data_IF_081131687312
#
_entry.id   IF_081131687312
#
_cell.length_a   1.000
_cell.length_b   1.000
_cell.length_c   1.000
_cell.angle_alpha   90.00
_cell.angle_beta   90.00
_cell.angle_gamma   90.00
#
_symmetry.space_group_name_H-M   'P 1'
#
loop_
_entity.id
_entity.type
_entity.pdbx_description
1 polymer ?
#
# COMPACT_ATOMS: atom_id res chain seq x y z
N UNK A 1 3.64 -23.68 -3.08
CA UNK A 1 2.98 -24.75 -2.26
C UNK A 1 3.06 -26.36 -2.97
N UNK A 2 3.45 -26.65 -4.18
CA UNK A 2 3.50 -27.74 -5.08
C UNK A 2 4.59 -28.54 -4.51
N UNK A 3 5.16 -27.71 -4.37
CA UNK A 3 7.05 -28.56 -3.79
C UNK A 3 6.91 -29.25 -2.25
N UNK A 4 6.27 -28.33 -1.49
CA UNK A 4 6.06 -28.99 -0.21
C UNK A 4 5.02 -29.63 0.26
N UNK A 5 3.97 -29.97 -0.96
CA UNK A 5 3.17 -30.87 -0.48
C UNK A 5 3.48 -32.48 -0.04
N UNK A 6 3.20 -32.75 0.40
CA UNK A 6 3.36 -34.16 1.28
C UNK A 6 2.29 -34.72 1.87
N UNK A 7 1.91 -36.40 1.73
CA UNK A 7 0.86 -36.83 2.03
C UNK A 7 0.53 -36.68 3.71
N UNK A 8 1.67 -36.31 4.63
CA UNK A 8 1.45 -35.82 5.88
C UNK A 8 0.75 -34.60 6.09
N UNK A 9 1.18 -33.53 5.56
CA UNK A 9 0.11 -32.26 5.36
C UNK A 9 -0.99 -32.43 4.86
N UNK A 10 -1.36 -32.72 3.91
CA UNK A 10 -2.51 -33.13 3.06
C UNK A 10 -3.10 -32.07 2.22
N UNK A 11 -1.74 -31.01 1.71
CA UNK A 11 -2.15 -29.81 1.16
C UNK A 11 -2.72 -29.98 -0.37
N UNK A 12 -2.21 -31.16 -0.97
CA UNK A 12 -2.97 -31.56 -2.12
C UNK A 12 -4.02 -31.98 -2.36
N UNK A 13 -5.04 -32.63 -0.82
CA UNK A 13 -6.88 -32.61 -1.09
C UNK A 13 -6.99 -31.63 -0.24
N UNK A 14 -6.27 -30.46 0.52
CA UNK A 14 -7.12 -29.28 1.48
C UNK A 14 -6.88 -28.17 0.32
N UNK A 15 -6.46 -27.71 -0.19
CA UNK A 15 -5.96 -26.13 -0.97
C UNK A 15 -5.52 -26.48 -2.49
N UNK A 16 -4.76 -27.65 -2.89
CA UNK A 16 -3.84 -27.44 -4.10
C UNK A 16 -4.65 -27.40 -5.53
N UNK A 17 -6.20 -28.35 -5.79
CA UNK A 17 -6.75 -28.44 -6.82
C UNK A 17 -7.30 -26.87 -7.00
N UNK A 18 -7.61 -26.07 -6.16
CA UNK A 18 -8.17 -24.91 -6.44
C UNK A 18 -7.68 -23.81 -6.83
N UNK A 19 -6.15 -24.27 -6.93
CA UNK A 19 -4.93 -23.02 -7.41
C UNK A 19 -5.13 -23.20 -9.34
N UNK A 20 -5.31 -22.36 -9.41
CA UNK A 20 -5.72 -22.46 -11.61
C UNK A 20 -3.78 -22.87 -11.82
N UNK A 21 -3.91 -23.63 -13.10
CA UNK A 21 -2.99 -24.79 -13.31
C UNK A 21 -1.98 -23.41 -14.35
N UNK A 22 -3.02 -22.19 -14.78
CA UNK A 22 -2.14 -21.08 -16.16
C UNK A 22 -1.47 -20.34 -15.07
N UNK A 23 -2.12 -20.07 -13.51
CA UNK A 23 -1.05 -18.99 -12.83
C UNK A 23 -0.15 -19.29 -11.80
N UNK A 24 0.31 -21.04 -12.08
CA UNK A 24 0.89 -21.52 -11.01
C UNK A 24 2.17 -22.43 -11.56
N UNK A 25 3.31 -22.29 -11.94
CA UNK A 25 4.26 -23.40 -12.31
C UNK A 25 4.03 -24.84 -11.06
N UNK A 26 3.59 -25.74 -11.69
CA UNK A 26 3.65 -27.32 -11.39
C UNK A 26 4.75 -28.52 -11.26
N UNK A 27 5.41 -27.98 -12.60
CA UNK A 27 6.61 -29.22 -12.71
C UNK A 27 7.47 -29.39 -11.65
N UNK A 28 7.94 -30.72 -10.98
CA UNK A 28 8.90 -30.75 -10.17
C UNK A 28 9.90 -30.52 -10.88
N UNK A 29 10.45 -30.52 -12.17
CA UNK A 29 11.94 -30.31 -12.39
C UNK A 29 11.84 -28.93 -12.69
N UNK A 30 11.22 -28.47 -13.34
CA UNK A 30 11.17 -26.94 -13.30
C UNK A 30 11.39 -25.81 -11.74
N UNK A 31 10.26 -26.89 -10.87
CA UNK A 31 10.45 -26.40 -9.17
C UNK A 31 11.69 -26.71 -8.77
N UNK A 32 12.29 -27.99 -8.84
CA UNK A 32 13.44 -28.16 -8.10
C UNK A 32 14.69 -27.28 -8.63
N UNK A 33 14.73 -27.12 -10.06
CA UNK A 33 15.59 -26.02 -10.90
C UNK A 33 15.49 -25.00 -9.97
N UNK A 34 14.65 -23.96 -9.94
CA UNK A 34 14.01 -22.70 -9.00
C UNK A 34 14.45 -22.57 -7.72
N UNK A 35 14.12 -24.15 -7.02
CA UNK A 35 14.90 -23.79 -5.14
C UNK A 35 16.06 -24.16 -5.13
N UNK A 36 16.63 -24.86 -5.60
CA UNK A 36 17.88 -25.40 -5.48
C UNK A 36 19.21 -25.29 -6.24
N UNK A 37 18.46 -24.41 -7.52
CA UNK A 37 19.95 -23.34 -8.43
C UNK A 37 20.13 -24.47 -9.21
N UNK A 38 21.30 -24.30 -9.91
CA UNK A 38 22.02 -25.18 -10.42
C UNK A 38 21.25 -25.76 -12.13
N UNK A 39 20.47 -24.98 -12.30
CA UNK A 39 19.51 -24.58 -13.23
C UNK A 39 19.85 -23.32 -14.19
N UNK A 40 19.06 -23.40 -15.52
CA UNK A 40 18.94 -22.27 -16.34
C UNK A 40 17.78 -21.94 -17.02
N UNK A 41 16.89 -21.15 -16.78
CA UNK A 41 15.63 -20.37 -17.52
C UNK A 41 15.63 -20.45 -18.95
N UNK A 42 17.30 -20.56 -19.64
CA UNK A 42 17.01 -20.76 -21.08
C UNK A 42 16.89 -21.63 -22.08
N UNK A 43 16.49 -23.16 -21.08
CA UNK A 43 15.87 -23.82 -21.84
C UNK A 43 14.49 -23.77 -22.21
N UNK A 44 14.04 -24.16 -23.74
CA UNK A 44 12.73 -24.51 -23.95
C UNK A 44 11.67 -24.79 -23.08
N UNK A 45 11.77 -25.80 -22.30
CA UNK A 45 10.97 -26.10 -21.48
C UNK A 45 10.46 -25.51 -20.41
N UNK A 46 11.74 -25.20 -19.35
CA UNK A 46 11.31 -23.90 -18.33
C UNK A 46 10.75 -23.15 -18.96
N UNK A 47 11.48 -22.06 -20.13
CA UNK A 47 10.59 -20.74 -20.45
C UNK A 47 9.13 -20.83 -20.34
N UNK A 48 9.23 -22.35 -21.69
CA UNK A 48 7.08 -21.95 -21.75
C UNK A 48 6.02 -22.45 -20.45
N UNK A 49 7.00 -23.25 -19.70
CA UNK A 49 6.34 -23.48 -18.42
C UNK A 49 6.30 -21.99 -17.61
N UNK A 50 7.14 -21.04 -17.52
CA UNK A 50 6.72 -20.40 -16.50
C UNK A 50 6.60 -19.04 -17.44
N UNK A 51 6.35 -19.19 -18.56
CA UNK A 51 5.83 -17.37 -19.70
C UNK A 51 4.25 -17.51 -19.43
N UNK A 52 3.53 -18.56 -19.23
CA UNK A 52 2.03 -18.91 -18.92
C UNK A 52 1.75 -18.08 -17.54
N UNK A 53 2.31 -18.38 -16.84
CA UNK A 53 1.72 -17.17 -15.53
C UNK A 53 2.37 -16.36 -15.24
N UNK A 54 3.59 -16.46 -15.92
CA UNK A 54 4.45 -14.74 -15.84
C UNK A 54 3.05 -13.97 -17.04
N UNK A 55 3.05 -14.17 -18.16
CA UNK A 55 1.97 -13.64 -18.77
C UNK A 55 0.74 -12.71 -18.27
N UNK A 56 0.05 -14.19 -17.55
CA UNK A 56 -1.25 -13.95 -17.22
C UNK A 56 -1.20 -12.95 -15.98
N UNK A 57 -0.40 -13.06 -14.77
CA UNK A 57 0.50 -12.29 -13.89
C UNK A 57 0.84 -10.42 -14.64
N UNK A 58 1.47 -10.81 -15.14
CA UNK A 58 1.86 -9.33 -15.89
C UNK A 58 0.26 -8.49 -16.60
N UNK A 59 -0.63 -9.05 -16.97
CA UNK A 59 -2.08 -9.04 -17.46
C UNK A 59 -2.52 -8.04 -15.84
N UNK A 60 -2.46 -9.53 -15.60
CA UNK A 60 -3.48 -8.91 -14.36
C UNK A 60 -2.51 -7.44 -13.64
N UNK A 61 -1.57 -7.49 -13.18
CA UNK A 61 -1.17 -6.23 -12.80
C UNK A 61 -1.35 -5.05 -13.77
N UNK A 62 -0.41 -4.73 -15.33
CA UNK A 62 -1.28 -4.30 -16.07
C UNK A 62 -2.69 -3.50 -16.07
N UNK A 63 -3.69 -4.33 -16.07
CA UNK A 63 -5.42 -4.33 -15.79
C UNK A 63 -5.10 -3.24 -14.40
N UNK A 64 -5.01 -4.03 -13.40
CA UNK A 64 -5.17 -2.94 -12.04
C UNK A 64 -4.51 -1.91 -11.99
N UNK A 65 -2.70 -1.82 -12.19
CA UNK A 65 -2.53 -0.12 -12.93
C UNK A 65 -3.20 0.88 -13.83
N UNK A 66 -4.08 0.54 -14.49
CA UNK A 66 -4.37 0.96 -15.70
C UNK A 66 -5.78 1.79 -14.65
N UNK A 67 -6.69 0.78 -13.97
CA UNK A 67 -7.46 1.14 -13.46
C UNK A 67 -7.20 2.13 -12.61
N UNK A 68 -6.11 1.81 -11.88
CA UNK A 68 -5.91 3.60 -11.25
C UNK A 68 -5.24 4.43 -11.67
N UNK A 69 -4.78 4.35 -13.00
CA UNK A 69 -4.69 5.50 -13.84
C UNK A 69 -5.57 6.30 -14.21
N UNK A 70 -6.71 5.74 -14.85
CA UNK A 70 -8.18 6.10 -15.30
C UNK A 70 -8.44 6.63 -14.40
N UNK A 71 -8.63 6.45 -12.79
CA UNK A 71 -8.82 6.89 -11.52
C UNK A 71 -8.90 8.02 -11.16
N UNK A 72 -6.75 7.99 -11.07
CA UNK A 72 -5.90 9.09 -10.62
C UNK A 72 -6.52 10.13 -11.93
N UNK A 73 -7.11 9.98 -13.14
CA UNK A 73 -6.83 11.10 -14.06
C UNK A 73 -8.44 11.57 -13.64
N UNK A 74 -9.47 10.78 -13.39
CA UNK A 74 -10.46 11.31 -12.55
C UNK A 74 -10.28 12.21 -11.41
N UNK A 75 -10.10 12.04 -10.67
CA UNK A 75 -9.33 12.77 -9.09
C UNK A 75 -8.87 13.88 -9.17
N UNK A 76 -7.46 13.90 -10.57
CA UNK A 76 -6.61 15.15 -10.46
C UNK A 76 -6.93 16.43 -10.61
N UNK A 77 -7.89 16.63 -11.30
CA UNK A 77 -8.62 18.01 -11.19
C UNK A 77 -9.28 18.52 -10.37
N UNK A 78 -10.22 18.32 -9.24
CA UNK A 78 -11.15 17.92 -8.38
C UNK A 78 -9.73 18.36 -7.02
N UNK A 79 -9.17 17.67 -6.87
CA UNK A 79 -7.79 17.60 -5.68
C UNK A 79 -6.53 18.44 -6.15
N UNK A 80 -6.02 19.12 -7.33
CA UNK A 80 -5.67 19.98 -7.74
C UNK A 80 -6.05 21.29 -8.04
N UNK A 81 -6.84 21.79 -8.56
CA UNK A 81 -7.25 22.61 -8.53
C UNK A 81 -8.79 23.16 -7.96
N UNK A 82 -9.43 22.54 -7.62
CA UNK A 82 -10.38 22.76 -6.47
C UNK A 82 -10.21 22.75 -5.23
N UNK A 83 -9.56 21.56 -4.58
CA UNK A 83 -9.15 21.68 -3.46
C UNK A 83 -8.48 21.93 -2.99
N UNK A 84 -7.03 22.08 -3.91
CA UNK A 84 -5.76 22.53 -4.05
C UNK A 84 -4.83 22.25 -3.12
N UNK A 85 -5.12 20.78 -3.08
CA UNK A 85 -4.06 19.73 -1.94
C UNK A 85 -2.80 19.63 -2.18
N UNK A 86 -1.69 20.18 -1.01
CA UNK A 86 -0.23 20.67 -0.80
C UNK A 86 0.41 20.29 -1.82
N UNK A 87 0.33 18.45 -1.80
CA UNK A 87 1.33 18.26 -2.59
C UNK A 87 2.91 17.77 -2.37
N UNK A 88 3.01 17.75 -0.94
CA UNK A 88 4.41 17.97 -0.07
C UNK A 88 5.68 17.25 -0.49
N UNK A 89 5.37 16.07 -1.30
CA UNK A 89 6.43 15.12 -1.60
C UNK A 89 7.17 15.81 -3.08
N UNK A 90 5.99 16.36 -3.47
CA UNK A 90 6.87 16.91 -4.85
C UNK A 90 7.37 17.59 -5.12
N UNK A 91 7.91 18.72 -4.05
CA UNK A 91 8.73 19.33 -3.72
C UNK A 91 10.18 18.87 -4.04
N UNK A 92 10.72 17.76 -3.15
CA UNK A 92 12.27 17.45 -3.41
C UNK A 92 12.83 17.07 -4.44
N UNK A 93 12.07 15.85 -5.37
CA UNK A 93 12.08 15.82 -6.75
C UNK A 93 12.69 16.62 -7.29
N UNK A 94 11.78 18.02 -7.69
CA UNK A 94 11.68 18.64 -8.32
C UNK A 94 13.13 19.55 -7.92
N UNK A 95 13.54 20.09 -7.01
CA UNK A 95 13.99 21.00 -6.18
C UNK A 95 15.63 20.06 -6.93
N UNK A 96 15.65 18.68 -6.31
CA UNK A 96 16.52 17.94 -6.97
C UNK A 96 16.79 17.88 -8.30
N UNK A 97 15.92 18.09 -9.58
CA UNK A 97 16.26 18.12 -10.65
C UNK A 97 16.47 19.00 -11.35
N UNK A 98 16.42 20.45 -10.42
CA UNK A 98 16.34 21.39 -11.14
C UNK A 98 17.36 22.34 -11.19
N UNK A 99 17.63 22.82 -12.25
CA UNK A 99 18.88 23.22 -12.64
C UNK A 99 18.78 24.91 -12.01
N UNK A 100 17.80 25.22 -11.97
CA UNK A 100 17.94 26.90 -11.32
C UNK A 100 18.33 26.94 -9.54
N UNK A 101 18.26 25.70 -9.03
CA UNK A 101 18.28 25.91 -7.52
C UNK A 101 19.48 25.01 -6.87
N UNK A 102 20.73 25.84 -6.88
CA UNK A 102 22.02 24.73 -6.89
C UNK A 102 21.89 24.23 -5.92
N UNK A 103 20.93 22.83 -5.46
CA UNK A 103 20.53 22.04 -4.19
C UNK A 103 22.12 21.44 -3.64
N UNK A 104 22.97 21.14 -4.52
CA UNK A 104 23.96 20.62 -4.11
C UNK A 104 25.22 21.31 -3.42
N UNK A 105 24.80 22.85 -3.84
CA UNK A 105 25.49 23.71 -3.55
C UNK A 105 25.46 24.66 -1.76
N UNK A 106 24.12 24.00 -1.25
CA UNK A 106 23.41 24.55 0.20
C UNK A 106 24.60 23.76 1.31
N UNK A 107 24.95 24.39 1.86
CA UNK A 107 25.89 24.34 2.95
C UNK A 107 25.38 22.93 4.17
N UNK A 108 23.78 23.30 4.56
CA UNK A 108 23.38 22.65 5.26
C UNK A 108 22.96 21.30 4.81
N UNK A 109 22.42 21.33 3.60
CA UNK A 109 22.64 20.15 3.12
C UNK A 109 23.84 19.09 3.24
N UNK A 110 25.41 19.72 3.26
CA UNK A 110 26.47 18.79 3.49
C UNK A 110 26.58 18.78 4.40
N UNK A 111 26.22 19.66 5.80
CA UNK A 111 26.19 19.43 7.50
C UNK A 111 25.32 18.05 7.56
N UNK A 112 23.94 18.32 7.30
CA UNK A 112 22.87 17.07 7.37
C UNK A 112 23.77 16.09 6.84
N UNK A 113 24.36 16.04 5.97
CA UNK A 113 24.40 14.21 5.28
C UNK A 113 25.80 14.15 6.30
N UNK A 114 26.65 15.06 6.65
CA UNK A 114 27.70 14.72 7.57
C UNK A 114 27.64 14.13 8.77
N UNK A 115 26.10 14.53 9.74
CA UNK A 115 25.77 14.27 10.49
C UNK A 115 25.51 12.57 10.64
N UNK A 116 24.54 12.48 9.62
CA UNK A 116 23.90 10.94 9.15
C UNK A 116 25.12 10.20 9.10
N UNK A 117 26.34 10.38 8.38
CA UNK A 117 27.14 10.08 8.00
C UNK A 117 27.90 9.42 8.93
N UNK A 118 28.39 10.35 10.00
CA UNK A 118 29.02 10.08 11.21
C UNK A 118 28.68 9.07 12.55
N UNK A 119 27.11 9.38 12.09
CA UNK A 119 26.69 8.02 13.46
C UNK A 119 26.35 7.31 12.55
N UNK A 120 26.32 6.68 11.35
CA UNK A 120 26.52 5.73 10.94
C UNK A 120 27.69 4.80 10.99
N UNK A 121 28.81 5.69 10.53
CA UNK A 121 30.07 5.02 11.09
C UNK A 121 30.08 4.84 12.10
N UNK A 122 30.34 5.75 13.03
CA UNK A 122 30.07 5.18 14.80
C UNK A 122 29.29 4.02 14.70
N UNK A 123 28.21 3.82 14.23
CA UNK A 123 27.30 2.48 14.46
C UNK A 123 28.03 1.30 14.01
N UNK A 124 28.52 1.98 12.66
CA UNK A 124 29.63 0.77 11.63
C UNK A 124 30.65 0.35 12.44
N UNK A 125 31.55 1.36 13.15
CA UNK A 125 32.68 0.81 14.31
C UNK A 125 32.62 0.04 15.51
N UNK A 126 31.25 0.52 15.85
CA UNK A 126 30.80 -0.22 17.42
C UNK A 126 30.38 -2.07 17.05
N UNK A 127 29.90 -2.14 15.33
CA UNK A 127 29.83 -3.75 15.11
C UNK A 127 30.63 -4.11 14.33
N UNK A 128 31.79 -3.49 13.99
CA UNK A 128 33.25 -4.28 13.96
C UNK A 128 34.11 -4.12 15.18
N UNK A 129 34.01 -2.82 15.97
CA UNK A 129 34.88 -2.94 16.96
C UNK A 129 33.74 -2.94 18.29
N UNK A 130 33.63 -3.88 19.00
CA UNK A 130 32.58 -3.72 20.21
C UNK A 130 33.07 -2.93 21.59
N UNK A 131 34.41 -2.62 21.34
CA UNK A 131 34.92 -1.77 22.41
C UNK A 131 34.87 0.17 22.18
N UNK A 132 34.34 0.16 20.36
CA UNK A 132 34.19 1.92 20.47
C UNK A 132 32.12 1.36 20.87
N UNK A 133 32.23 2.88 21.85
CA UNK A 133 30.69 3.18 22.42
C UNK A 133 29.76 3.20 21.30
N UNK A 134 28.59 2.47 21.28
CA UNK A 134 27.64 2.51 20.16
C UNK A 134 26.57 3.32 20.30
N UNK A 135 26.11 4.31 19.56
CA UNK A 135 25.26 5.28 19.94
C UNK A 135 23.50 4.39 19.89
N UNK A 136 22.76 4.97 20.52
CA UNK A 136 21.38 4.21 21.44
C UNK A 136 20.16 5.14 20.34
N UNK A 137 20.49 5.10 18.84
CA UNK A 137 19.73 5.57 17.81
C UNK A 137 18.66 4.44 17.62
N UNK A 138 19.25 3.43 17.68
CA UNK A 138 17.92 2.27 17.25
C UNK A 138 16.64 2.51 18.67
N UNK A 139 15.59 1.83 18.17
CA UNK A 139 14.47 1.59 18.66
C UNK A 139 14.55 1.33 20.39
N UNK A 140 14.76 2.01 21.52
CA UNK A 140 14.13 1.97 22.41
C UNK A 140 12.83 1.21 22.61
N UNK A 141 12.73 -0.50 23.45
CA UNK A 141 11.31 -0.32 23.78
C UNK A 141 11.19 -0.10 25.39
N UNK A 142 9.72 1.34 25.16
CA UNK A 142 9.54 1.71 26.48
C UNK A 142 8.40 0.86 27.60
N UNK A 143 8.41 -0.53 26.79
CA UNK A 143 7.37 -1.48 27.43
C UNK A 143 8.52 -2.18 28.50
N UNK A 144 9.82 -2.48 28.26
CA UNK A 144 10.64 -2.55 29.02
C UNK A 144 11.21 -2.54 30.50
N UNK A 145 10.99 -0.87 30.86
CA UNK A 145 10.95 -0.10 32.15
C UNK A 145 9.41 -0.01 32.23
N UNK A 146 8.24 -0.30 31.41
CA UNK A 146 7.08 -0.29 32.66
C UNK A 146 6.17 -1.33 32.81
N UNK A 147 6.83 -2.01 33.44
CA UNK A 147 6.42 -3.49 34.26
C UNK A 147 5.40 -3.66 35.35
N UNK A 148 4.69 -2.59 36.09
CA UNK A 148 3.83 -2.37 36.77
C UNK A 148 2.22 -2.44 35.57
N UNK A 149 0.93 -3.46 36.86
CA UNK A 149 -0.18 -3.84 35.81
C UNK A 149 -0.94 -2.08 36.25
N UNK A 150 -1.86 -1.80 35.64
CA UNK A 150 -1.94 -2.08 33.95
C UNK A 150 -1.21 -1.46 33.07
N UNK A 151 0.05 -0.50 33.58
CA UNK A 151 0.39 -0.35 32.52
C UNK A 151 1.37 -0.97 31.59
N UNK A 152 1.70 -2.22 31.73
CA UNK A 152 2.74 -3.24 31.64
C UNK A 152 2.08 -3.76 30.10
N UNK A 153 0.58 -3.32 30.18
CA UNK A 153 -0.18 -3.93 28.63
C UNK A 153 -0.01 -3.27 27.40
N UNK A 154 0.99 -1.70 27.86
CA UNK A 154 1.25 -0.92 26.32
C UNK A 154 1.68 -2.01 24.83
N UNK A 155 2.60 -2.82 26.03
CA UNK A 155 3.26 -3.90 25.15
C UNK A 155 4.48 -3.14 24.21
N UNK A 156 4.80 -3.41 22.84
CA UNK A 156 5.56 -3.20 22.20
C UNK A 156 5.81 -1.57 22.19
N UNK A 157 6.36 -0.55 22.60
CA UNK A 157 6.44 0.78 22.46
C UNK A 157 7.86 1.64 22.14
N UNK A 158 8.02 1.11 21.00
CA UNK A 158 9.40 1.74 20.19
C UNK A 158 9.11 2.89 20.05
N UNK A 159 10.63 3.63 21.05
CA UNK A 159 10.98 4.91 20.29
C UNK A 159 12.57 5.18 19.49
N UNK A 160 12.40 5.75 18.68
CA UNK A 160 13.97 5.45 18.25
C UNK A 160 14.25 7.28 17.40
N UNK A 161 15.67 7.42 17.20
CA UNK A 161 15.62 9.10 16.90
C UNK A 161 16.84 8.89 15.70
N UNK A 162 15.88 8.12 14.64
CA UNK A 162 16.65 8.07 13.04
C UNK A 162 16.81 9.84 12.67
N UNK A 163 17.94 10.02 12.34
CA UNK A 163 17.71 11.50 12.01
C UNK A 163 17.35 11.88 10.30
N UNK A 164 17.29 10.93 9.06
CA UNK A 164 16.17 10.65 8.45
C UNK A 164 14.40 10.91 8.72
N UNK A 165 14.23 10.40 9.96
CA UNK A 165 12.60 10.02 10.63
C UNK A 165 12.42 11.74 11.06
N UNK A 166 13.38 12.09 11.48
CA UNK A 166 13.27 13.54 12.39
C UNK A 166 13.20 14.97 11.26
N UNK A 167 14.10 14.57 10.38
CA UNK A 167 14.01 15.13 8.97
C UNK A 167 12.88 15.51 8.29
N UNK A 168 12.28 14.14 8.31
CA UNK A 168 11.03 14.25 7.31
C UNK A 168 9.80 14.71 8.47
N UNK A 169 9.94 14.34 9.47
CA UNK A 169 9.01 14.98 10.44
C UNK A 169 8.56 16.28 10.59
N UNK A 170 10.07 16.87 10.44
CA UNK A 170 10.16 18.83 10.30
C UNK A 170 9.50 18.98 9.20
N UNK A 171 9.69 18.66 7.81
CA UNK A 171 8.31 18.88 6.57
C UNK A 171 7.38 18.65 6.58
N UNK A 172 6.41 17.53 7.87
CA UNK A 172 5.34 17.64 7.53
C UNK A 172 4.47 18.49 8.01
N UNK A 173 3.07 18.48 7.90
CA UNK A 173 2.40 19.78 8.53
C UNK A 173 2.27 19.12 9.90
N UNK A 174 1.99 20.46 10.77
CA UNK A 174 1.89 20.67 12.30
C UNK A 174 0.37 19.28 12.59
N UNK A 175 -0.58 19.32 11.89
CA UNK A 175 -1.55 18.83 12.10
C UNK A 175 -1.26 17.01 12.05
N UNK A 176 -0.18 16.74 11.20
CA UNK A 176 -0.13 15.09 10.68
C UNK A 176 0.96 14.99 11.90
N UNK A 177 1.64 15.39 12.39
CA UNK A 177 2.66 15.27 13.30
C UNK A 177 2.05 15.27 14.55
N UNK A 178 1.24 16.26 15.05
CA UNK A 178 0.35 16.10 16.21
C UNK A 178 -0.70 14.98 16.10
N UNK A 179 -1.41 14.64 14.96
CA UNK A 179 -2.28 13.48 14.57
C UNK A 179 -1.49 12.02 15.22
N UNK A 180 -0.14 11.99 14.70
CA UNK A 180 0.62 10.56 14.41
C UNK A 180 1.15 10.39 16.32
N UNK A 181 1.59 11.42 16.60
CA UNK A 181 1.82 11.15 18.58
C UNK A 181 0.74 10.92 19.09
N UNK A 182 0.02 11.41 18.82
CA UNK A 182 -1.18 11.61 19.73
C UNK A 182 -2.26 10.20 19.69
N UNK A 183 -2.36 9.77 18.54
CA UNK A 183 -3.54 8.91 18.14
C UNK A 183 -2.37 7.55 18.46
N UNK A 184 -1.08 7.32 18.37
CA UNK A 184 -0.04 6.16 18.78
C UNK A 184 -0.51 5.81 20.26
N UNK A 185 -0.31 7.33 20.94
CA UNK A 185 -0.55 7.46 22.97
C UNK A 185 -2.06 6.99 23.10
N UNK A 186 -2.98 6.82 22.05
CA UNK A 186 -4.42 6.84 22.97
C UNK A 186 -4.66 5.64 22.39
N UNK A 187 -3.95 4.77 21.05
CA UNK A 187 -4.00 3.17 21.38
C UNK A 187 -3.46 2.72 22.29
N UNK A 188 -2.34 3.05 22.64
CA UNK A 188 -1.62 2.71 23.75
C UNK A 188 -2.20 2.63 25.19
N UNK A 189 -3.00 3.63 25.33
CA UNK A 189 -4.08 3.91 26.55
C UNK A 189 -5.36 2.75 26.38
N UNK A 190 -5.37 2.88 24.98
CA UNK A 190 -6.88 1.82 25.11
C UNK A 190 -6.64 0.35 25.25
N UNK A 191 -5.25 0.00 25.24
CA UNK A 191 -4.50 -1.73 25.58
C UNK A 191 -4.31 -1.41 27.29
N UNK A 192 -3.88 -0.27 28.17
CA UNK A 192 -3.80 -0.14 29.17
C UNK A 192 -5.35 -0.32 30.03
N UNK A 193 -6.78 0.66 29.00
CA UNK A 193 -7.91 0.43 29.69
C UNK A 193 -8.22 -1.27 29.39
N UNK A 194 -8.04 -1.14 28.24
CA UNK A 194 -8.52 -2.98 28.14
C UNK A 194 -8.27 -3.88 29.19
N UNK A 195 -6.51 -3.86 29.87
CA UNK A 195 -6.14 -4.56 30.83
C UNK A 195 -6.89 -4.54 31.91
N UNK A 196 -7.25 -3.13 32.46
CA UNK A 196 -7.39 -2.80 33.37
C UNK A 196 -8.78 -3.25 33.71
N UNK A 197 -9.67 -3.28 32.80
CA UNK A 197 -11.09 -3.79 32.36
C UNK A 197 -11.32 -5.09 32.41
N UNK A 198 -10.06 -6.08 32.07
CA UNK A 198 -10.15 -7.59 31.41
C UNK A 198 -10.79 -7.59 30.25
N UNK A 199 -11.01 -6.85 29.39
CA UNK A 199 -11.12 -6.52 28.08
C UNK A 199 -10.26 -7.06 26.93
N UNK A 200 -8.83 -7.35 27.88
CA UNK A 200 -7.68 -8.10 26.64
C UNK A 200 -8.28 -9.74 26.33
N UNK A 201 -8.85 -10.29 27.13
CA UNK A 201 -9.33 -11.92 27.07
C UNK A 201 -10.15 -11.71 25.36
N UNK A 202 -11.28 -10.12 25.45
CA UNK A 202 -11.27 -9.98 24.23
C UNK A 202 -10.41 -11.14 22.55
N UNK A 203 -10.66 -11.30 21.75
CA UNK A 203 -10.19 -11.84 20.80
C UNK A 203 -9.96 -10.15 20.05
N UNK A 204 -8.98 -9.70 19.33
CA UNK A 204 -8.18 -8.85 18.82
C UNK A 204 -8.64 -7.27 19.06
N UNK A 205 -8.73 -7.29 20.36
CA UNK A 205 -9.30 -5.93 21.31
C UNK A 205 -8.41 -5.25 21.42
N UNK A 206 -8.41 -3.97 21.15
CA UNK A 206 -8.98 -3.28 20.75
C UNK A 206 -9.10 -3.02 18.71
N UNK A 207 -9.40 -3.89 18.24
CA UNK A 207 -9.46 -3.87 16.99
C UNK A 207 -9.20 -3.14 16.11
N UNK A 208 -7.08 -2.41 16.32
CA UNK A 208 -6.60 -1.44 15.77
C UNK A 208 -6.58 -1.65 14.23
N UNK A 209 -6.65 -2.41 13.97
CA UNK A 209 -6.76 -2.84 11.99
C UNK A 209 -8.05 -2.40 11.60
N UNK A 210 -9.53 -3.02 12.07
CA UNK A 210 -10.39 -2.54 11.90
C UNK A 210 -10.84 -1.42 11.99
N UNK A 211 -10.21 -0.53 13.09
CA UNK A 211 -10.15 0.76 13.02
C UNK A 211 -8.97 1.75 12.34
N UNK A 212 -8.21 0.97 11.80
CA UNK A 212 -7.60 1.82 10.44
C UNK A 212 -7.85 1.68 9.36
N UNK A 213 -8.71 0.88 9.38
CA UNK A 213 -9.59 0.57 7.51
C UNK A 213 -10.77 1.36 7.88
N UNK A 214 -11.76 1.36 8.90
CA UNK A 214 -12.90 2.03 8.97
C UNK A 214 -12.31 3.54 8.56
N UNK A 215 -11.29 4.45 9.15
CA UNK A 215 -10.50 5.72 8.98
C UNK A 215 -10.28 5.67 7.30
N UNK A 216 -9.67 4.85 6.79
CA UNK A 216 -9.28 5.48 5.63
C UNK A 216 -10.38 4.75 4.33
N UNK A 217 -11.59 4.09 5.11
CA UNK A 217 -13.02 3.99 4.53
C UNK A 217 -13.48 5.34 4.38
N UNK A 218 -13.35 5.70 6.01
CA UNK A 218 -13.85 7.68 6.16
C UNK A 218 -13.38 8.79 4.86
N UNK A 219 -12.16 8.52 4.61
CA UNK A 219 -11.17 9.47 4.34
C UNK A 219 -11.83 8.63 2.93
N UNK A 220 -12.24 7.85 1.92
CA UNK A 220 -12.65 7.48 0.67
C UNK A 220 -13.80 8.11 0.41
N UNK A 221 -14.96 8.02 1.49
CA UNK A 221 -16.11 8.62 1.29
C UNK A 221 -16.34 9.73 1.66
N UNK A 222 -15.28 10.33 2.22
CA UNK A 222 -15.04 12.07 2.15
C UNK A 222 -14.66 12.78 0.95
N UNK A 223 -13.62 11.76 0.56
CA UNK A 223 -13.19 12.52 -0.92
C UNK A 223 -14.34 12.35 -2.01
N UNK A 224 -14.86 10.91 -2.28
CA UNK A 224 -16.18 10.98 -3.23
C UNK A 224 -17.58 12.11 -2.74
N UNK A 225 -17.83 12.43 -1.25
CA UNK A 225 -18.55 13.52 -1.71
C UNK A 225 -18.30 14.80 -1.13
N UNK A 226 -17.02 15.02 -1.54
CA UNK A 226 -16.32 16.43 -1.56
C UNK A 226 -16.14 16.77 -2.72
N UNK A 227 -15.89 15.69 -3.68
CA UNK A 227 -16.46 15.83 -4.82
C UNK A 227 -17.29 15.63 -6.20
N UNK A 228 -18.80 15.61 -5.25
CA UNK A 228 -19.75 14.33 -5.59
C UNK A 228 -20.01 15.29 -7.00
N UNK A 229 -19.92 16.86 -7.07
CA UNK A 229 -20.44 18.07 -8.40
C UNK A 229 -19.38 17.60 -9.40
N UNK A 230 -18.45 17.51 -9.03
CA UNK A 230 -17.48 16.73 -10.02
C UNK A 230 -17.45 15.47 -10.73
N UNK A 231 -18.20 14.40 -9.98
CA UNK A 231 -18.11 13.42 -10.82
C UNK A 231 -19.49 13.10 -11.40
N UNK A 232 -20.19 14.07 -10.65
CA UNK A 232 -21.99 13.83 -11.53
C UNK A 232 -21.86 14.51 -13.29
N UNK A 233 -21.18 15.60 -13.10
CA UNK A 233 -20.52 16.17 -14.18
C UNK A 233 -20.11 15.22 -15.15
N UNK A 234 -18.84 14.48 -14.94
CA UNK A 234 -18.25 14.01 -15.51
C UNK A 234 -19.11 12.34 -15.99
N UNK A 235 -19.99 11.97 -15.14
CA UNK A 235 -20.95 10.79 -15.43
C UNK A 235 -21.95 11.27 -16.35
N UNK A 236 -22.38 11.91 -16.04
CA UNK A 236 -23.62 12.97 -17.42
C UNK A 236 -22.93 12.97 -18.50
N UNK A 237 -21.68 13.87 -18.48
CA UNK A 237 -21.05 13.81 -19.66
C UNK A 237 -20.73 12.89 -20.34
N UNK A 238 -20.38 11.63 -20.00
CA UNK A 238 -19.94 10.37 -20.46
C UNK A 238 -21.20 9.63 -20.98
N UNK A 239 -22.70 10.04 -20.65
CA UNK A 239 -23.89 9.26 -20.93
C UNK A 239 -24.66 9.79 -22.06
N UNK A 240 -24.04 11.47 -21.75
CA UNK A 240 -24.82 12.40 -22.53
C UNK A 240 -24.29 12.61 -23.91
N UNK A 241 -22.87 13.19 -23.62
CA UNK A 241 -21.82 13.36 -25.15
C UNK A 241 -21.90 14.51 -25.16
N UNK A 242 -22.32 15.12 -23.98
CA UNK A 242 -22.49 16.75 -24.03
C UNK A 242 -22.06 16.95 -22.58
N UNK A 243 -21.12 17.99 -22.57
CA UNK A 243 -20.32 18.20 -21.50
C UNK A 243 -19.50 19.67 -21.17
N UNK A 244 -19.57 20.51 -20.51
CA UNK A 244 -18.68 21.44 -20.30
C UNK A 244 -17.48 21.30 -19.38
N UNK A 245 -17.06 20.17 -19.87
CA UNK A 245 -16.04 19.71 -18.98
C UNK A 245 -14.50 20.22 -20.04
N UNK A 246 -13.83 20.84 -19.15
CA UNK A 246 -12.58 21.25 -19.74
C UNK A 246 -11.53 19.93 -20.01
N UNK A 247 -11.88 19.13 -20.63
CA UNK A 247 -10.90 18.11 -20.16
C UNK A 247 -9.31 18.29 -20.96
N UNK A 248 -8.92 19.12 -22.11
CA UNK A 248 -7.87 19.35 -23.10
C UNK A 248 -6.90 19.59 -22.19
N UNK A 249 -6.52 20.09 -20.62
CA UNK A 249 -5.22 19.78 -19.97
C UNK A 249 -4.73 18.56 -19.11
N UNK A 250 -6.10 17.87 -19.63
CA UNK A 250 -5.89 16.38 -18.87
C UNK A 250 -4.98 15.33 -19.54
N UNK A 251 -4.23 14.98 -19.19
CA UNK A 251 -3.65 13.85 -19.40
C UNK A 251 -4.59 12.50 -20.09
N UNK A 252 -5.35 12.33 -20.20
CA UNK A 252 -6.40 11.76 -20.90
C UNK A 252 -7.95 12.28 -20.68
N UNK A 253 -8.71 12.20 -21.78
CA UNK A 253 -10.43 12.75 -21.89
C UNK A 253 -11.39 11.79 -20.80
N UNK A 254 -11.70 12.57 -20.28
CA UNK A 254 -12.59 11.79 -18.92
C UNK A 254 -13.30 10.45 -19.40
N UNK A 255 -13.65 10.93 -20.89
CA UNK A 255 -14.74 10.09 -21.22
C UNK A 255 -13.80 8.67 -21.22
N UNK A 256 -12.50 9.03 -21.91
CA UNK A 256 -11.58 7.80 -22.19
C UNK A 256 -11.56 7.13 -20.60
N UNK A 257 -11.40 8.17 -19.87
CA UNK A 257 -11.08 7.01 -18.68
C UNK A 257 -11.89 6.51 -18.11
N UNK A 258 -13.32 7.17 -18.21
CA UNK A 258 -14.17 6.37 -17.48
C UNK A 258 -14.65 5.05 -18.18
N UNK A 259 -14.26 5.13 -20.07
CA UNK A 259 -14.58 3.83 -20.45
C UNK A 259 -13.14 2.96 -20.41
N UNK A 260 -12.47 3.47 -20.25
CA UNK A 260 -11.18 2.50 -19.59
C UNK A 260 -10.93 1.82 -18.28
N UNK A 261 -11.68 2.65 -17.38
CA UNK A 261 -12.19 2.15 -16.04
C UNK A 261 -12.75 1.19 -15.66
N UNK A 262 -14.17 1.35 -17.04
CA UNK A 262 -14.94 0.20 -16.77
C UNK A 262 -14.15 -1.10 -17.29
N UNK A 263 -13.54 -1.07 -19.01
CA UNK A 263 -12.92 -1.89 -19.08
C UNK A 263 -11.85 -3.17 -18.71
N UNK A 264 -11.20 -1.97 -17.92
CA UNK A 264 -10.30 -2.44 -16.91
C UNK A 264 -10.62 -3.43 -15.89
N UNK A 265 -11.54 -2.67 -15.26
CA UNK A 265 -13.00 -3.40 -14.37
C UNK A 265 -13.53 -4.53 -14.44
N UNK A 266 -13.55 -5.02 -15.55
CA UNK A 266 -14.15 -5.88 -16.80
C UNK A 266 -13.20 -7.02 -16.77
N UNK A 267 -12.10 -6.80 -17.05
CA UNK A 267 -10.81 -7.72 -17.09
C UNK A 267 -10.71 -8.29 -16.07
N UNK A 268 -10.16 -7.38 -14.67
CA UNK A 268 -9.88 -7.84 -13.64
C UNK A 268 -10.99 -8.87 -13.17
N UNK A 269 -12.63 -8.31 -12.92
CA UNK A 269 -13.47 -9.23 -12.57
C UNK A 269 -13.42 -10.69 -13.28
N UNK A 270 -13.52 -10.58 -14.76
CA UNK A 270 -13.22 -11.69 -15.67
C UNK A 270 -12.61 -12.57 -14.84
N UNK A 271 -10.95 -12.45 -14.79
CA UNK A 271 -9.19 -12.66 -13.97
C UNK A 271 -9.61 -13.56 -13.22
N UNK A 272 -10.02 -12.73 -12.20
CA UNK A 272 -10.44 -13.13 -10.57
C UNK A 272 -11.69 -14.52 -10.36
N UNK A 273 -12.58 -14.30 -11.47
CA UNK A 273 -13.83 -15.11 -11.62
C UNK A 273 -13.10 -16.36 -11.88
N UNK A 274 -12.27 -16.39 -13.40
CA UNK A 274 -11.76 -17.31 -13.62
C UNK A 274 -10.60 -18.17 -12.81
N UNK A 275 -10.16 -17.71 -11.68
CA UNK A 275 -9.28 -17.92 -10.52
C UNK A 275 -10.67 -18.66 -9.77
N UNK A 276 -11.74 -18.53 -9.81
CA UNK A 276 -12.95 -19.53 -8.90
C UNK A 276 -13.35 -18.71 -7.81
N UNK A 277 -13.27 -17.14 -7.76
CA UNK A 277 -14.06 -16.45 -6.60
C UNK A 277 -15.23 -16.60 -6.87
N UNK A 278 -16.12 -16.25 -6.10
CA UNK A 278 -17.38 -16.10 -5.87
C UNK A 278 -17.78 -14.38 -6.67
N UNK A 279 -18.43 -14.04 -7.35
CA UNK A 279 -19.57 -12.80 -8.27
C UNK A 279 -19.43 -11.48 -6.91
N UNK A 280 -19.97 -12.28 -5.77
CA UNK A 280 -20.30 -11.10 -4.35
C UNK A 280 -19.21 -10.44 -3.93
N UNK A 281 -18.13 -11.69 -3.94
CA UNK A 281 -16.71 -11.28 -3.20
C UNK A 281 -15.71 -10.35 -4.26
N UNK A 282 -15.99 -10.79 -5.62
CA UNK A 282 -14.79 -10.23 -6.35
C UNK A 282 -15.74 -8.39 -6.52
N UNK A 283 -16.95 -8.33 -6.44
CA UNK A 283 -17.01 -6.90 -6.31
C UNK A 283 -16.81 -6.26 -4.45
N UNK A 284 -16.57 -7.25 -3.22
CA UNK A 284 -16.50 -6.77 -2.82
C UNK A 284 -15.03 -6.34 -2.34
N UNK A 285 -14.02 -7.58 -2.99
CA UNK A 285 -12.72 -7.30 -2.57
C UNK A 285 -12.57 -6.19 -3.25
N UNK A 286 -12.54 -6.00 -4.56
CA UNK A 286 -12.01 -4.44 -5.33
C UNK A 286 -12.77 -3.25 -4.67
N UNK A 287 -14.01 -3.45 -4.65
CA UNK A 287 -14.66 -2.49 -3.96
C UNK A 287 -13.99 -1.31 -2.34
N UNK A 288 -13.65 -2.30 -1.78
CA UNK A 288 -12.05 -2.74 -0.80
C UNK A 288 -10.99 -2.21 -1.19
N UNK A 289 -10.57 -2.55 -1.76
CA UNK A 289 -9.39 -2.37 -2.55
C UNK A 289 -9.38 -0.71 -3.42
N UNK A 290 -10.77 -0.34 -4.07
CA UNK A 290 -10.47 0.64 -4.82
C UNK A 290 -10.65 2.23 -3.85
N UNK A 291 -11.29 1.79 -2.61
CA UNK A 291 -11.70 2.42 -1.76
C UNK A 291 -10.25 2.70 -0.75
N UNK A 292 -9.70 1.85 -0.53
CA UNK A 292 -8.20 2.40 -0.07
C UNK A 292 -7.32 2.87 -1.18
N UNK A 293 -7.15 2.77 -2.46
CA UNK A 293 -6.50 2.99 -3.02
C UNK A 293 -6.31 4.31 -3.47
N UNK A 294 -7.79 4.85 -3.00
CA UNK A 294 -8.06 6.29 -2.67
C UNK A 294 -7.81 6.91 -1.95
N UNK A 295 -8.56 6.74 -0.41
CA UNK A 295 -7.97 6.77 0.50
C UNK A 295 -6.34 7.15 0.46
N UNK A 296 -6.00 6.27 0.72
CA UNK A 296 -3.98 6.90 1.16
C UNK A 296 -3.75 7.30 -0.30
N UNK A 297 -3.89 7.94 -1.67
CA UNK A 297 -3.72 8.87 -2.63
C UNK A 297 -3.81 10.15 -1.80
N UNK A 298 -5.15 10.18 -1.45
CA UNK A 298 -6.14 11.15 -0.85
C UNK A 298 -5.06 11.68 -0.10
N UNK A 299 -4.53 10.90 1.15
CA UNK A 299 -3.98 11.10 2.65
C UNK A 299 -2.67 11.60 2.24
N UNK A 300 -2.21 11.09 1.24
CA UNK A 300 -0.40 11.50 0.91
C UNK A 300 -0.33 12.88 0.01
N UNK A 301 -1.25 12.89 -0.94
CA UNK A 301 -1.34 14.24 -1.24
C UNK A 301 -1.83 15.14 -1.02
N UNK A 302 -2.46 15.89 0.65
CA UNK A 302 -2.69 15.89 1.60
C UNK A 302 -2.00 16.36 2.64
N UNK A 303 -1.34 15.51 3.01
CA UNK A 303 -0.81 15.54 4.07
C UNK A 303 0.81 15.44 3.87
N UNK A 304 1.29 14.28 2.90
CA UNK A 304 2.42 14.09 2.08
C UNK A 304 3.26 13.11 3.49
N UNK A 305 2.36 12.01 4.01
CA UNK A 305 3.42 11.21 4.71
C UNK A 305 4.14 10.46 3.62
N UNK A 306 5.59 10.06 3.76
CA UNK A 306 6.66 9.56 2.88
C UNK A 306 6.08 8.02 2.53
N UNK A 307 6.45 7.70 4.23
CA UNK A 307 5.62 6.16 4.26
C UNK A 307 4.65 6.11 5.19
N UNK A 308 3.33 4.93 4.40
CA UNK A 308 2.39 4.33 5.30
C UNK A 308 2.60 2.74 4.31
N UNK A 309 2.11 2.38 5.77
CA UNK A 309 1.51 0.93 5.84
C UNK A 309 0.60 0.41 6.71
N UNK A 310 0.10 -0.23 5.36
CA UNK A 310 -1.07 -0.88 6.18
C UNK A 310 -1.11 -2.34 6.35
N UNK A 311 -0.71 -2.80 6.99
CA UNK A 311 -0.47 -4.37 7.14
C UNK A 311 -2.06 -4.49 8.27
N UNK A 312 -2.31 -5.61 7.42
CA UNK A 312 -4.05 -6.73 7.79
C UNK A 312 -5.03 -5.89 7.73
N UNK A 313 -4.59 -4.64 6.57
CA UNK A 313 -6.20 -3.58 6.34
C UNK A 313 -6.72 -3.71 5.01
N UNK A 314 -6.02 -4.57 4.30
CA UNK A 314 -6.08 -5.38 2.55
C UNK A 314 -7.58 -5.96 2.26
N UNK A 315 -8.07 -5.88 1.66
CA UNK A 315 -9.56 -6.97 1.43
C UNK A 315 -9.32 -8.14 2.04
N UNK A 316 -8.15 -9.18 1.49
CA UNK A 316 -7.58 -10.27 1.89
C UNK A 316 -7.63 -10.51 3.39
N UNK A 317 -7.02 -9.43 3.95
CA UNK A 317 -7.15 -9.69 5.59
C UNK A 317 -8.21 -9.34 6.18
N UNK A 318 -9.25 -8.47 6.02
CA UNK A 318 -10.32 -8.08 6.52
C UNK A 318 -11.51 -8.76 6.60
N UNK A 319 -11.81 -9.36 5.13
CA UNK A 319 -12.86 -10.28 4.26
C UNK A 319 -13.14 -11.56 5.21
N UNK A 320 -11.62 -12.26 5.53
CA UNK A 320 -12.00 -13.18 6.71
C UNK A 320 -12.07 -12.71 7.91
N UNK A 321 -11.76 -11.59 8.53
CA UNK A 321 -12.02 -11.30 9.66
C UNK A 321 -13.15 -10.74 9.99
N UNK A 322 -13.86 -9.90 9.16
CA UNK A 322 -15.46 -9.31 9.11
C UNK A 322 -16.37 -10.94 8.56
N UNK A 323 -16.30 -12.32 8.43
CA UNK A 323 -16.87 -12.80 7.74
C UNK A 323 -16.25 -14.33 8.03
N UNK A 324 -17.07 -15.00 8.28
CA UNK A 324 -16.25 -16.14 9.30
C UNK A 324 -15.88 -17.39 8.03
N UNK A 325 -14.12 -17.91 8.37
CA UNK A 325 -13.85 -18.20 6.79
C UNK A 325 -14.89 -19.41 6.46
N UNK A 326 -15.31 -20.28 7.20
CA UNK A 326 -16.14 -21.03 6.54
C UNK A 326 -16.87 -21.17 6.17
N UNK A 327 -17.85 -20.13 5.95
CA UNK A 327 -18.60 -19.23 5.07
C UNK A 327 -18.00 -19.14 3.81
N UNK A 328 -16.82 -18.52 3.64
CA UNK A 328 -16.22 -18.02 2.23
C UNK A 328 -16.11 -19.34 1.63
N UNK A 329 -15.38 -20.64 2.28
CA UNK A 329 -15.58 -21.42 1.65
C UNK A 329 -14.17 -21.40 1.01
N UNK A 330 -13.50 -23.08 0.78
CA UNK A 330 -11.80 -23.42 0.02
C UNK A 330 -11.36 -22.23 -1.27
N UNK A 331 -11.91 -22.67 -2.29
CA UNK A 331 -11.69 -21.84 -3.52
C UNK A 331 -11.94 -20.22 -3.09
N UNK A 332 -12.64 -19.80 -2.50
CA UNK A 332 -12.73 -18.43 -2.05
C UNK A 332 -11.00 -17.84 -1.13
N UNK A 333 -11.15 -18.43 -0.16
CA UNK A 333 -10.33 -18.39 -0.04
C UNK A 333 -8.88 -18.58 0.17
N UNK A 334 -8.53 -19.53 -0.61
CA UNK A 334 -7.41 -19.84 -2.00
C UNK A 334 -7.15 -18.60 -2.66
N UNK A 335 -8.11 -17.86 -3.70
CA UNK A 335 -7.93 -16.77 -4.13
C UNK A 335 -7.51 -15.56 -3.91
N UNK A 336 -8.24 -15.45 -2.37
CA UNK A 336 -7.70 -14.19 -1.42
C UNK A 336 -6.20 -14.37 -0.96
N UNK A 337 -6.05 -15.48 -0.55
CA UNK A 337 -4.35 -16.04 -0.23
C UNK A 337 -3.81 -15.46 -1.89
N UNK A 338 -4.36 -16.18 -2.38
CA UNK A 338 -3.19 -15.69 -3.73
C UNK A 338 -3.13 -14.11 -3.93
N UNK A 339 -4.16 -13.26 -3.74
CA UNK A 339 -4.22 -11.81 -3.66
C UNK A 339 -3.28 -11.45 -2.92
N UNK A 340 -2.97 -11.88 -2.03
CA UNK A 340 -2.14 -11.19 -0.86
C UNK A 340 -0.80 -10.47 -0.80
N UNK A 341 0.08 -10.91 -2.09
CA UNK A 341 1.02 -10.24 -2.24
C UNK A 341 1.28 -8.79 -2.90
N UNK A 342 0.14 -8.33 -3.33
CA UNK A 342 -0.13 -6.71 -3.29
C UNK A 342 -0.82 -6.01 -2.76
N UNK A 343 -2.09 -6.69 -1.66
CA UNK A 343 -2.15 -6.27 -1.14
C UNK A 343 -1.91 -6.22 0.76
N UNK A 344 -0.79 -6.97 0.62
CA UNK A 344 -0.28 -7.06 2.17
C UNK A 344 0.37 -5.63 3.03
N UNK A 345 0.80 -5.00 2.28
CA UNK A 345 1.44 -3.51 1.97
C UNK A 345 0.95 -2.68 1.41
N UNK A 346 0.43 -1.76 1.82
CA UNK A 346 0.23 -0.52 0.81
C UNK A 346 1.45 0.67 0.62
N UNK A 347 3.08 0.21 1.24
CA UNK A 347 3.82 1.04 1.44
C UNK A 347 4.96 1.33 -0.26
N UNK A 348 3.97 1.10 -1.00
CA UNK A 348 4.47 0.96 -2.18
C UNK A 348 3.42 0.98 -2.92
N UNK A 349 2.03 1.66 -3.02
CA UNK A 349 0.87 1.73 -3.63
C UNK A 349 1.16 2.41 -4.94
N UNK A 350 0.29 1.74 -6.35
CA UNK A 350 1.18 3.05 -7.34
C UNK A 350 -0.10 4.37 -7.40
N UNK A 351 -0.53 4.01 -6.68
CA UNK A 351 -1.88 5.53 -7.18
C UNK A 351 -1.63 6.88 -6.83
N UNK A 352 -0.89 6.67 -5.65
CA UNK A 352 0.00 8.00 -5.00
C UNK A 352 0.94 8.47 -6.00
N UNK A 353 1.88 7.40 -6.28
CA UNK A 353 2.91 7.80 -7.44
C UNK A 353 2.62 8.62 -8.95
N UNK A 354 1.20 7.79 -8.99
CA UNK A 354 0.89 8.28 -10.29
C UNK A 354 0.51 9.84 -10.34
N UNK A 355 -0.54 9.80 -9.05
CA UNK A 355 -0.87 11.68 -9.13
C UNK A 355 0.27 12.32 -8.92
N UNK A 356 1.05 12.02 -8.08
CA UNK A 356 2.49 12.96 -8.11
C UNK A 356 3.28 12.72 -8.98
N UNK A 357 3.20 11.95 -10.13
CA UNK A 357 3.67 12.35 -11.20
C UNK A 357 2.93 12.94 -12.40
N UNK A 358 1.91 13.20 -12.10
CA UNK A 358 0.78 14.00 -13.00
C UNK A 358 1.50 15.72 -12.40
N UNK A 359 1.40 15.78 -10.68
CA UNK A 359 1.64 17.05 -10.49
C UNK A 359 3.09 17.55 -10.43
N UNK A 360 4.07 16.76 -11.09
CA UNK A 360 5.59 16.86 -11.02
C UNK A 360 5.36 17.21 -12.70
N UNK A 361 4.76 17.01 -13.38
CA UNK A 361 4.63 17.30 -14.77
C UNK A 361 4.69 18.49 -15.47
N UNK A 362 3.21 18.63 -14.35
CA UNK A 362 2.40 20.13 -14.42
C UNK A 362 3.79 20.99 -13.98
N UNK A 363 4.00 21.14 -12.65
CA UNK A 363 5.13 21.92 -11.94
C UNK A 363 6.32 21.99 -13.07
N UNK A 364 6.89 21.36 -13.67
CA UNK A 364 8.39 21.47 -14.41
C UNK A 364 7.32 21.88 -16.15
N UNK A 365 5.95 21.91 -16.30
CA UNK A 365 5.65 22.32 -18.02
C UNK A 365 6.01 21.51 -18.35
N UNK A 366 6.13 20.41 -18.47
CA UNK A 366 6.03 18.89 -19.19
C UNK A 366 5.05 18.96 -19.58
N UNK A 367 4.78 19.31 -21.29
CA UNK A 367 3.26 18.89 -21.67
C UNK A 367 2.81 17.55 -21.94
#
# INVERSE_FOLDING_TARGET
PFRYATPENKWASMFLDYIPKWLSVRDPEVLNGYYQGASTLYTKHTLLTWATPVLMWSLFIMALLFVMLCLTVILRKQWTEHEKLTYPLVHLPLDLSSEKTPFFKNRLLWAGIAVAVAIDLIQGMHVLYPSVPGLKIKEINLADFITTYPWNAIGWCPVSFYPFAIGLGALLPLDLSFSSWFFFIFWKLELVLAAWKGWNEIPRFPYVNEQSFGAYMGICLFAIWSGRKHFSRILTSFFTGHGDLDDASEPMRYRTAVLGMIIGAAVLVVFVRAMGMAWWLIFVFFGIYFALSVGITRMRAELGPPAHDLHAAGPDSIIPMLINPAKLGTPNLVVLSMMFWFNRAYRAHPMPFQLEGFKMAERASIG
#
